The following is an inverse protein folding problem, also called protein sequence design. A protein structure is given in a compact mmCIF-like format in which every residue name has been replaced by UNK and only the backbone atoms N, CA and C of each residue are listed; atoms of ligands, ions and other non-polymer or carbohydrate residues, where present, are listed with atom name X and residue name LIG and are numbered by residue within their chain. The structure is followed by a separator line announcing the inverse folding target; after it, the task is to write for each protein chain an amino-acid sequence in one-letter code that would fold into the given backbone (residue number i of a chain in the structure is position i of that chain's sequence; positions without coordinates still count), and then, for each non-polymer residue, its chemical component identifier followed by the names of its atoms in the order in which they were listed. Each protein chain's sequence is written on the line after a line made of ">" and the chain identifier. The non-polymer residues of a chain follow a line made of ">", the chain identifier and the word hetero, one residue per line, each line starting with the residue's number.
data_IF_188808368494
#
_entry.id   IF_188808368494
#
_cell.length_a   1.000
_cell.length_b   1.000
_cell.length_c   1.000
_cell.angle_alpha   90.00
_cell.angle_beta   90.00
_cell.angle_gamma   90.00
#
_symmetry.space_group_name_H-M   'P 1'
#
loop_
_entity.id
_entity.type
_entity.pdbx_description
1 polymer ?
#
# COMPACT_ATOMS: atom_id res chain seq x y z
N UNK A 1 -30.67 -37.16 -24.48
CA UNK A 1 -30.46 -35.77 -24.70
C UNK A 1 -31.00 -34.61 -23.66
N UNK A 2 -29.77 -34.40 -23.04
CA UNK A 2 -30.17 -32.84 -21.73
C UNK A 2 -28.48 -32.37 -22.26
N UNK A 3 -29.34 -31.03 -22.62
CA UNK A 3 -28.14 -30.31 -22.73
C UNK A 3 -28.05 -29.32 -21.47
N UNK A 4 -26.85 -29.29 -20.26
CA UNK A 4 -26.36 -28.38 -19.58
C UNK A 4 -25.76 -27.62 -20.32
N UNK A 5 -26.47 -26.30 -19.95
CA UNK A 5 -26.36 -24.84 -20.52
C UNK A 5 -25.20 -24.25 -18.96
N UNK A 6 -23.98 -24.29 -19.49
CA UNK A 6 -23.03 -23.86 -18.47
C UNK A 6 -23.46 -22.49 -18.07
N UNK A 7 -23.34 -22.22 -16.27
CA UNK A 7 -23.13 -21.01 -15.88
C UNK A 7 -21.52 -20.61 -15.96
N UNK A 8 -21.24 -19.32 -16.91
CA UNK A 8 -20.76 -18.16 -17.43
C UNK A 8 -20.63 -17.64 -15.78
N UNK A 9 -19.37 -17.91 -15.13
CA UNK A 9 -19.05 -17.13 -14.25
C UNK A 9 -18.47 -16.18 -14.88
N UNK A 10 -19.18 -15.02 -14.67
CA UNK A 10 -17.90 -13.72 -15.37
C UNK A 10 -16.78 -13.57 -14.52
N UNK A 11 -15.91 -14.31 -14.42
CA UNK A 11 -14.59 -13.69 -14.28
C UNK A 11 -13.89 -12.66 -15.20
N UNK A 12 -13.54 -11.37 -14.41
CA UNK A 12 -13.21 -9.97 -14.77
C UNK A 12 -11.79 -10.57 -15.43
N UNK A 13 -12.42 -10.73 -16.55
CA UNK A 13 -10.84 -10.41 -17.74
C UNK A 13 -9.83 -9.23 -17.12
N UNK A 14 -9.36 -9.55 -16.17
CA UNK A 14 -7.83 -8.96 -16.60
C UNK A 14 -7.56 -8.49 -17.48
N UNK A 15 -7.82 -7.58 -18.54
CA UNK A 15 -7.09 -6.73 -19.55
C UNK A 15 -5.76 -6.90 -19.19
N UNK A 16 -5.58 -8.30 -20.48
CA UNK A 16 -3.53 -7.76 -20.87
C UNK A 16 -3.30 -6.58 -21.36
N UNK A 17 -2.27 -6.13 -20.55
CA UNK A 17 -1.56 -4.59 -20.85
C UNK A 17 -2.45 -3.75 -19.88
N UNK A 18 -2.71 -3.59 -18.87
CA UNK A 18 -3.08 -2.68 -17.63
C UNK A 18 -2.18 -3.04 -16.49
N UNK A 19 -1.47 -1.69 -15.89
CA UNK A 19 -0.73 -1.92 -14.88
C UNK A 19 -1.38 -1.78 -13.77
N UNK A 20 -0.98 -2.90 -12.42
CA UNK A 20 -2.12 -3.05 -10.94
C UNK A 20 -1.37 -1.83 -10.22
N UNK A 21 -2.45 -1.04 -9.64
CA UNK A 21 -1.86 0.47 -9.30
C UNK A 21 -2.10 0.16 -7.61
N UNK A 22 -1.18 0.63 -6.68
CA UNK A 22 -1.58 0.47 -5.21
C UNK A 22 -1.06 1.51 -4.63
N UNK A 23 -1.98 2.14 -3.56
CA UNK A 23 -2.02 3.30 -2.75
C UNK A 23 -1.54 2.71 -1.47
N UNK A 24 -0.85 3.43 -0.77
CA UNK A 24 -0.35 3.44 0.36
C UNK A 24 -0.35 4.62 0.79
N UNK A 25 -1.48 4.33 2.46
CA UNK A 25 -2.24 5.23 3.20
C UNK A 25 -1.51 5.22 4.72
N UNK A 26 -1.11 6.37 5.38
CA UNK A 26 -1.19 6.67 6.92
C UNK A 26 -2.02 7.76 6.84
N UNK A 27 -1.52 8.65 7.95
CA UNK A 27 -2.21 9.64 8.63
C UNK A 27 -1.53 10.74 8.02
N UNK A 28 0.09 11.43 7.51
CA UNK A 28 0.77 12.58 7.36
C UNK A 28 1.28 12.01 6.22
N UNK A 29 1.40 11.04 5.26
CA UNK A 29 2.34 10.32 4.06
C UNK A 29 3.54 10.96 4.53
N UNK A 30 4.31 10.91 5.83
CA UNK A 30 5.90 11.10 5.95
C UNK A 30 6.67 10.05 6.42
N UNK A 31 6.33 9.11 7.42
CA UNK A 31 6.68 7.70 7.80
C UNK A 31 6.18 6.26 7.02
N UNK A 32 4.55 6.08 7.41
CA UNK A 32 4.53 4.82 7.08
C UNK A 32 4.40 4.08 6.08
N UNK A 33 3.50 4.98 4.82
CA UNK A 33 3.04 5.10 3.57
C UNK A 33 3.90 5.20 2.71
N UNK A 34 5.26 6.39 2.78
CA UNK A 34 6.12 6.72 2.08
C UNK A 34 7.02 5.53 2.14
N UNK A 35 7.46 4.77 3.54
CA UNK A 35 8.21 3.95 3.40
C UNK A 35 7.73 2.41 2.94
N UNK A 36 6.33 2.10 2.94
CA UNK A 36 5.74 0.95 2.01
C UNK A 36 6.07 1.22 1.03
N UNK A 37 5.54 2.26 -0.07
CA UNK A 37 6.29 2.87 -1.02
C UNK A 37 7.39 2.73 -1.36
N UNK A 38 8.16 3.01 -1.10
CA UNK A 38 9.83 3.25 -1.21
C UNK A 38 10.15 1.29 -1.09
N UNK A 39 9.98 0.53 -0.11
CA UNK A 39 9.67 -0.91 -0.02
C UNK A 39 9.53 -2.13 -1.31
N UNK A 40 8.26 -1.03 -1.86
CA UNK A 40 7.86 -1.94 -2.79
C UNK A 40 8.03 -1.82 -4.11
N UNK A 41 8.39 -0.82 -4.37
CA UNK A 41 9.00 -0.03 -5.08
C UNK A 41 10.58 -0.85 -5.82
N UNK A 42 11.34 -1.01 -4.80
CA UNK A 42 12.29 -1.67 -4.83
C UNK A 42 11.89 -3.19 -5.39
N UNK A 43 11.04 -3.77 -4.41
CA UNK A 43 10.67 -5.21 -4.51
C UNK A 43 10.48 -5.55 -6.41
N UNK A 44 9.46 -4.20 -6.81
CA UNK A 44 8.89 -4.45 -7.61
C UNK A 44 10.02 -4.27 -9.05
N UNK A 45 11.17 -3.84 -8.72
CA UNK A 45 12.21 -3.38 -9.29
C UNK A 45 12.92 -5.05 -9.49
N UNK A 46 13.38 -5.22 -8.54
CA UNK A 46 14.54 -6.59 -8.09
C UNK A 46 13.38 -7.69 -8.56
N UNK A 47 12.06 -7.22 -8.86
CA UNK A 47 10.99 -8.83 -9.66
C UNK A 47 10.97 -8.72 -11.04
N UNK A 48 11.28 -7.48 -11.80
CA UNK A 48 11.13 -7.17 -12.98
C UNK A 48 9.81 -6.61 -13.45
N UNK A 49 8.76 -6.35 -12.53
CA UNK A 49 7.79 -5.82 -12.61
C UNK A 49 7.12 -4.51 -12.71
N UNK A 50 8.41 -4.06 -12.88
CA UNK A 50 7.66 -1.72 -13.15
C UNK A 50 6.83 -1.76 -14.40
N UNK A 51 6.51 -2.40 -15.42
CA UNK A 51 5.53 -2.61 -16.39
C UNK A 51 3.98 -3.39 -16.12
N UNK A 52 3.92 -4.02 -14.79
CA UNK A 52 2.78 -4.64 -14.21
C UNK A 52 2.51 -4.04 -13.01
N UNK A 53 3.00 -3.33 -12.41
CA UNK A 53 2.75 -2.51 -10.99
C UNK A 53 3.22 -1.07 -10.95
N UNK A 54 2.68 -0.80 -10.11
CA UNK A 54 2.92 0.69 -10.14
C UNK A 54 2.46 0.99 -8.37
N UNK A 55 2.70 2.12 -7.66
CA UNK A 55 2.68 2.05 -6.70
C UNK A 55 2.79 3.84 -5.90
N UNK A 56 2.10 4.10 -5.22
CA UNK A 56 1.62 5.63 -4.84
C UNK A 56 1.29 5.55 -3.47
N UNK A 57 1.69 7.10 -2.65
CA UNK A 57 0.97 7.14 -1.44
C UNK A 57 0.66 8.16 -0.95
N UNK A 58 0.02 8.84 -0.02
CA UNK A 58 -1.19 9.60 0.14
C UNK A 58 -1.36 9.52 2.28
N UNK A 59 -1.67 11.08 2.37
CA UNK A 59 -1.93 10.75 3.74
C UNK A 59 -3.55 11.60 4.44
N UNK A 60 -3.95 10.76 5.16
CA UNK A 60 -5.30 11.31 5.64
C UNK A 60 -5.83 12.91 5.85
N UNK A 61 -4.30 13.54 6.18
CA UNK A 61 -4.33 14.86 6.66
C UNK A 61 -3.29 15.23 5.34
N UNK A 62 -3.68 16.96 5.25
CA UNK A 62 -3.11 17.45 4.50
C UNK A 62 -1.54 18.44 4.83
N UNK A 63 -1.54 18.22 6.29
CA UNK A 63 -0.62 19.00 7.32
C UNK A 63 0.92 19.34 6.52
N UNK A 64 1.57 17.68 6.04
CA UNK A 64 2.55 17.60 5.40
C UNK A 64 3.01 17.82 3.89
N UNK A 65 1.80 18.28 3.42
CA UNK A 65 1.69 17.86 1.61
C UNK A 65 2.68 18.99 0.82
N UNK A 66 3.47 18.58 0.39
CA UNK A 66 4.47 19.06 -0.57
C UNK A 66 5.85 18.66 0.14
N UNK A 67 5.74 18.15 1.57
CA UNK A 67 7.13 17.86 2.44
C UNK A 67 7.84 16.49 1.87
N UNK A 68 9.29 16.35 2.28
CA UNK A 68 9.76 14.79 1.99
C UNK A 68 9.08 14.58 3.14
N UNK A 69 9.73 12.89 3.17
CA UNK A 69 9.48 12.05 3.86
C UNK A 69 10.24 12.17 5.55
N UNK A 70 9.62 12.11 6.72
CA UNK A 70 10.58 12.61 7.71
C UNK A 70 11.80 12.14 7.76
N UNK A 71 12.99 12.83 8.40
CA UNK A 71 14.23 12.60 7.79
C UNK A 71 14.98 11.53 8.66
N UNK A 72 14.09 10.93 10.22
CA UNK A 72 14.65 10.34 10.84
C UNK A 72 14.09 8.65 9.81
N UNK A 73 12.69 8.46 9.26
CA UNK A 73 12.52 7.39 8.37
C UNK A 73 13.26 7.48 6.87
N UNK A 74 13.96 8.21 6.65
CA UNK A 74 15.01 8.87 5.08
C UNK A 74 16.14 8.20 5.38
N UNK A 75 16.75 8.43 6.80
CA UNK A 75 17.80 7.96 7.33
C UNK A 75 18.07 6.39 7.51
N UNK A 76 16.69 5.82 8.26
CA UNK A 76 16.38 4.03 8.46
C UNK A 76 16.50 3.41 7.56
N UNK A 77 15.35 3.64 6.34
CA UNK A 77 15.18 2.96 5.42
C UNK A 77 16.58 3.57 4.40
N UNK A 78 17.45 4.63 4.57
CA UNK A 78 18.45 4.60 3.49
C UNK A 78 19.24 3.68 3.60
N UNK A 79 19.73 2.80 5.27
CA UNK A 79 20.86 2.04 5.61
C UNK A 79 20.48 0.76 5.21
N UNK A 80 18.89 0.66 4.66
CA UNK A 80 18.39 -0.46 4.44
C UNK A 80 18.60 -0.78 2.75
N UNK A 81 18.86 0.69 2.27
CA UNK A 81 19.03 0.56 0.67
C UNK A 81 17.40 0.66 0.16
N UNK A 82 16.74 1.71 0.91
CA UNK A 82 15.56 2.30 0.26
C UNK A 82 16.06 3.71 0.23
N UNK A 83 15.30 4.71 -1.05
CA UNK A 83 15.54 6.01 -1.01
C UNK A 83 13.94 6.32 -1.60
N UNK A 84 13.60 7.41 -0.35
CA UNK A 84 12.24 7.65 -0.18
C UNK A 84 12.43 9.36 -0.58
N UNK A 85 11.34 9.28 -1.75
CA UNK A 85 11.75 10.38 -2.38
C UNK A 85 10.46 11.24 -2.82
N UNK A 86 9.47 10.61 -2.32
CA UNK A 86 7.78 11.13 -2.32
C UNK A 86 7.68 12.15 -1.68
N UNK A 87 6.60 13.07 -2.30
CA UNK A 87 6.50 14.44 -1.53
C UNK A 87 5.02 14.18 -1.25
N UNK A 88 5.13 14.37 0.06
CA UNK A 88 3.70 13.94 0.64
C UNK A 88 2.74 14.60 -0.14
N UNK A 89 1.50 14.07 -0.32
CA UNK A 89 0.09 14.95 -0.83
C UNK A 89 -1.20 13.98 0.24
N UNK A 90 -2.14 14.49 -0.03
CA UNK A 90 -3.34 13.99 0.65
C UNK A 90 -3.97 12.73 -0.28
N UNK A 91 -5.06 12.26 0.61
CA UNK A 91 -5.83 11.63 -0.23
C UNK A 91 -6.59 12.02 -1.17
N UNK A 92 -6.87 12.21 -2.21
CA UNK A 92 -8.00 12.65 -3.11
C UNK A 92 -9.17 11.59 -3.76
N UNK A 93 -10.87 12.15 -4.27
CA UNK A 93 -11.54 11.42 -4.23
C UNK A 93 -11.31 10.49 -5.71
N UNK A 94 -10.26 10.92 -6.40
CA UNK A 94 -10.01 10.04 -7.99
C UNK A 94 -8.81 8.80 -7.73
N UNK A 95 -8.47 9.20 -5.81
CA UNK A 95 -7.56 8.03 -5.72
C UNK A 95 -8.29 6.61 -5.89
N UNK A 96 -9.38 6.69 -5.61
CA UNK A 96 -10.37 5.21 -5.24
C UNK A 96 -10.65 4.88 -6.57
N UNK A 97 -11.15 5.67 -7.84
CA UNK A 97 -11.15 5.22 -8.90
C UNK A 97 -9.78 4.29 -9.56
N UNK A 98 -8.90 5.18 -9.44
CA UNK A 98 -7.74 4.84 -10.16
C UNK A 98 -6.92 3.73 -9.87
N UNK A 99 -6.58 3.83 -8.45
CA UNK A 99 -6.17 2.41 -7.68
C UNK A 99 -7.08 0.89 -7.33
N UNK A 100 -6.12 0.43 -7.72
CA UNK A 100 -7.28 -1.06 -7.93
C UNK A 100 -6.81 -1.40 -6.25
N UNK A 101 -5.95 -1.40 -5.48
CA UNK A 101 -5.80 -1.43 -3.99
C UNK A 101 -5.07 -0.42 -3.28
N UNK A 102 -5.92 -0.23 -2.06
CA UNK A 102 -5.91 0.97 -1.19
C UNK A 102 -5.46 0.16 0.12
N UNK A 103 -4.33 0.31 0.68
CA UNK A 103 -3.66 -0.27 1.62
C UNK A 103 -3.34 1.22 3.09
N UNK A 104 -4.15 0.66 4.19
CA UNK A 104 -3.90 1.69 5.30
C UNK A 104 -3.42 0.60 5.98
N UNK A 105 -2.59 1.51 7.18
CA UNK A 105 -1.76 1.04 8.35
C UNK A 105 -2.21 0.36 9.51
N UNK A 106 -3.11 1.40 9.73
CA UNK A 106 -3.81 0.85 11.13
C UNK A 106 -5.31 0.66 10.84
N UNK A 107 -6.08 0.65 12.13
CA UNK A 107 -7.65 0.54 11.97
C UNK A 107 -8.28 2.12 11.52
N UNK A 108 -7.43 2.87 12.57
CA UNK A 108 -7.86 4.51 11.74
C UNK A 108 -7.95 4.60 10.67
N UNK A 109 -6.99 4.77 10.29
CA UNK A 109 -6.49 4.85 8.54
C UNK A 109 -7.56 3.74 7.82
N UNK A 110 -7.95 2.73 8.32
CA UNK A 110 -8.86 1.75 7.51
C UNK A 110 -10.63 2.79 8.06
N UNK A 111 -10.67 3.06 8.55
CA UNK A 111 -12.38 3.99 9.10
C UNK A 111 -12.09 5.18 8.65
N UNK A 112 -10.79 5.59 8.58
CA UNK A 112 -11.22 7.10 7.72
C UNK A 112 -11.52 6.68 6.09
N UNK A 113 -10.83 5.83 5.62
CA UNK A 113 -10.81 5.34 4.20
C UNK A 113 -11.72 4.54 3.98
N UNK A 114 -12.65 4.19 4.78
CA UNK A 114 -14.39 3.56 4.38
C UNK A 114 -15.22 4.48 4.19
N UNK A 115 -15.01 5.25 5.22
CA UNK A 115 -16.15 6.54 5.72
C UNK A 115 -16.11 7.92 4.25
N UNK A 116 -14.76 7.98 3.53
CA UNK A 116 -14.19 9.06 2.60
C UNK A 116 -14.70 8.02 0.91
N UNK A 117 -14.81 6.54 1.07
CA UNK A 117 -15.09 5.98 -0.26
C UNK A 117 -16.28 5.87 -0.99
N UNK A 118 -16.01 6.17 -2.16
CA UNK A 118 -17.44 6.94 -2.62
C UNK A 118 -18.50 5.82 -2.65
N UNK A 119 -18.36 4.56 -2.89
CA UNK A 119 -19.15 3.64 -2.56
C UNK A 119 -18.91 1.96 -2.26
N UNK A 120 -19.70 0.88 -2.30
CA UNK A 120 -19.45 -0.60 -1.75
C UNK A 120 -18.03 -0.87 -2.31
N UNK A 121 -17.71 -0.69 -4.24
CA UNK A 121 -17.12 -0.95 -5.08
C UNK A 121 -15.93 -1.00 -4.84
N UNK A 122 -15.47 0.99 -3.98
CA UNK A 122 -14.50 0.84 -3.98
C UNK A 122 -13.86 0.69 -2.34
N UNK A 123 -14.90 0.74 -1.23
CA UNK A 123 -14.58 0.02 -0.07
C UNK A 123 -13.92 -1.03 0.02
N UNK A 124 -14.11 -2.14 -1.11
CA UNK A 124 -14.04 -3.38 -1.33
C UNK A 124 -11.97 -3.37 -1.57
N UNK A 125 -11.58 -2.35 -2.34
CA UNK A 125 -10.07 -2.18 -2.41
C UNK A 125 -9.55 -1.98 -0.82
N UNK A 126 -10.35 -1.44 0.07
CA UNK A 126 -9.31 -1.08 0.99
C UNK A 126 -9.07 -2.00 1.93
N UNK A 127 -7.58 -2.45 2.52
CA UNK A 127 -7.05 -3.33 3.25
C UNK A 127 -6.47 -2.17 3.98
N UNK A 128 -5.99 -3.64 4.88
CA UNK A 128 -4.75 -2.93 5.65
C UNK A 128 -3.75 -3.67 5.92
N UNK A 129 -2.37 -3.18 5.66
CA UNK A 129 -0.89 -3.69 5.75
C UNK A 129 -0.52 -4.72 6.55
N UNK A 130 -1.44 -5.33 7.69
CA UNK A 130 -1.15 -6.28 8.19
C UNK A 130 -1.40 -7.65 8.15
N UNK A 131 -2.54 -7.41 6.73
CA UNK A 131 -3.02 -8.80 6.75
C UNK A 131 -2.40 -9.27 5.56
N UNK A 132 -1.12 -9.16 4.90
CA UNK A 132 -0.61 -9.48 3.79
C UNK A 132 0.59 -9.82 4.46
N UNK A 133 0.87 -9.89 5.80
CA UNK A 133 2.38 -10.43 6.61
C UNK A 133 2.57 -12.15 6.80
N UNK A 134 3.88 -12.62 6.30
CA UNK A 134 4.16 -13.58 6.37
C UNK A 134 4.93 -13.78 7.39
N UNK A 135 5.86 -14.23 8.29
CA UNK A 135 6.25 -14.31 8.87
C UNK A 135 6.65 -13.41 10.66
N UNK A 136 5.79 -12.40 10.24
CA UNK A 136 5.83 -11.57 11.59
C UNK A 136 4.35 -11.48 11.59
N UNK A 137 4.06 -11.10 13.24
CA UNK A 137 2.52 -11.34 13.55
C UNK A 137 2.71 -9.79 14.43
N UNK A 138 1.78 -9.02 13.47
CA UNK A 138 1.39 -7.60 13.97
C UNK A 138 0.03 -7.43 13.37
N UNK A 139 -0.98 -6.67 14.46
CA UNK A 139 -2.08 -6.40 14.05
C UNK A 139 -2.14 -5.19 13.35
N UNK A 140 -0.71 -3.93 13.56
CA UNK A 140 -0.99 -2.94 13.48
C UNK A 140 0.70 -2.39 12.55
N UNK A 141 0.80 -1.54 11.89
CA UNK A 141 1.65 -1.03 11.55
C UNK A 141 1.98 0.75 12.72
N UNK A 142 2.78 0.53 13.56
CA UNK A 142 2.33 1.75 14.34
C UNK A 142 3.04 3.05 14.09
N UNK A 143 2.50 4.17 14.67
CA UNK A 143 2.80 5.37 14.08
C UNK A 143 4.01 5.30 15.12
N UNK A 144 5.55 5.75 14.14
CA UNK A 144 6.72 6.09 15.22
C UNK A 144 7.11 7.33 15.32
N UNK A 145 6.11 8.52 14.45
CA UNK A 145 6.56 9.87 14.41
C UNK A 145 6.86 10.54 15.97
N UNK A 146 6.68 10.38 17.03
CA UNK A 146 6.77 10.57 18.52
C UNK A 146 7.33 9.48 19.55
N UNK A 147 8.14 8.68 18.82
CA UNK A 147 8.51 7.43 19.30
C UNK A 147 10.41 7.40 19.12
N UNK A 148 11.21 6.75 19.68
CA UNK A 148 12.20 6.81 18.93
C UNK A 148 12.94 6.30 17.77
N UNK A 149 14.15 5.68 17.75
CA UNK A 149 15.07 5.13 16.71
C UNK A 149 14.52 3.12 16.51
N UNK A 150 14.02 2.85 17.60
CA UNK A 150 13.75 1.47 17.77
C UNK A 150 11.96 1.45 17.01
N UNK A 151 11.66 2.76 16.88
CA UNK A 151 10.17 2.61 16.69
C UNK A 151 10.23 2.81 15.07
N UNK A 152 10.71 3.37 14.02
CA UNK A 152 11.85 3.20 12.92
C UNK A 152 11.89 1.92 12.29
N UNK A 153 12.81 1.48 12.75
CA UNK A 153 13.03 -0.01 12.88
C UNK A 153 12.48 -1.23 12.93
N UNK A 154 10.86 -0.75 14.07
CA UNK A 154 10.11 -1.63 13.89
C UNK A 154 9.29 -1.77 12.98
N UNK A 155 8.91 -0.47 12.16
CA UNK A 155 7.64 -0.60 11.43
C UNK A 155 8.75 -0.74 10.05
N UNK A 156 9.69 -0.42 9.15
CA UNK A 156 10.53 -0.73 8.85
C UNK A 156 10.67 -2.79 8.45
N UNK A 157 10.71 -2.96 9.95
CA UNK A 157 10.72 -4.86 9.75
C UNK A 157 8.96 -5.37 9.47
N UNK A 158 8.38 -4.91 9.98
CA UNK A 158 6.71 -4.84 9.51
C UNK A 158 6.49 -5.06 7.90
N UNK A 159 6.94 -3.48 7.42
CA UNK A 159 6.08 -3.12 6.59
C UNK A 159 7.11 -4.38 5.11
N UNK A 160 9.04 -4.67 5.43
CA UNK A 160 9.49 -5.39 4.48
C UNK A 160 8.88 -7.07 4.63
N UNK A 161 8.31 -7.28 5.87
CA UNK A 161 7.91 -8.61 5.92
C UNK A 161 6.21 -8.98 5.03
N UNK A 162 4.95 -7.31 4.95
CA UNK A 162 3.92 -7.52 4.44
C UNK A 162 4.55 -7.17 3.12
N UNK A 163 5.42 -6.24 2.73
CA UNK A 163 5.33 -6.00 1.37
C UNK A 163 5.73 -6.97 0.66
N UNK A 164 6.34 -7.86 0.72
CA UNK A 164 7.04 -9.05 0.32
C UNK A 164 5.39 -10.09 0.37
N UNK A 165 4.56 -10.08 1.25
CA UNK A 165 3.65 -10.79 1.13
C UNK A 165 2.35 -10.18 0.43
N UNK A 166 2.30 -8.75 0.77
CA UNK A 166 1.69 -8.36 -0.67
C UNK A 166 1.86 -8.31 -2.21
N UNK A 167 3.52 -8.55 -2.63
CA UNK A 167 4.09 -8.83 -4.15
C UNK A 167 3.51 -10.26 -4.29
N UNK A 168 3.79 -11.00 -3.49
CA UNK A 168 3.33 -12.51 -3.80
C UNK A 168 2.20 -12.51 -4.16
N UNK A 169 0.63 -12.22 -3.02
CA UNK A 169 -0.51 -11.92 -3.30
C UNK A 169 -1.03 -11.60 -4.41
N UNK A 170 -0.24 -10.69 -5.12
CA UNK A 170 -0.25 -9.34 -6.27
C UNK A 170 -0.53 -10.60 -7.41
N UNK A 171 0.95 -11.30 -7.49
CA UNK A 171 1.73 -12.14 -8.39
C UNK A 171 1.07 -12.94 -8.97
N UNK A 172 -0.03 -13.32 -8.55
CA UNK A 172 -0.74 -14.41 -8.52
C UNK A 172 -2.12 -13.51 -9.66
N UNK A 173 -1.96 -13.10 -9.85
CA UNK A 173 -3.33 -12.07 -10.14
C UNK A 173 -3.22 -11.38 -12.07
N UNK A 174 -1.81 -11.38 -11.78
CA UNK A 174 -1.02 -11.01 -13.36
C UNK A 174 -0.66 -11.57 -14.20
#
# INVERSE_FOLDING_TARGET
>A
MYTIKGLITTDKKFSMGRNYKILFVCLGNICRSSAAEGIMNKLIEENGLKEKISTDSAGLISYHEGELPDKRMIAHAARRGYNLTHLSRPVRAEDFEIFDLIIGMDDDNIKRLLRIAPSDAERGKIHKMTEYMLNRVATTVPDPYYGGASGFENVLDILEDACEGLLQSISTKL
#
